data_IF_239734120255
#
_entry.id   IF_239734120255
#
_cell.length_a   1.000
_cell.length_b   1.000
_cell.length_c   1.000
_cell.angle_alpha   90.00
_cell.angle_beta   90.00
_cell.angle_gamma   90.00
#
_symmetry.space_group_name_H-M   'P 1'
#
loop_
_entity.id
_entity.type
_entity.pdbx_description
1 polymer ?
#
# COMPACT_ATOMS: atom_id res chain seq x y z
N UNK A 1 -38.07 18.99 7.31
CA UNK A 1 -38.08 17.55 7.33
C UNK A 1 -37.42 16.82 6.14
N UNK A 2 -35.84 16.57 6.81
CA UNK A 2 -34.78 16.58 5.09
C UNK A 2 -35.08 14.91 4.33
N UNK A 3 -35.31 15.29 3.23
CA UNK A 3 -35.74 14.37 2.06
C UNK A 3 -34.77 13.31 1.98
N UNK A 4 -34.20 13.09 2.40
CA UNK A 4 -33.07 12.07 2.25
C UNK A 4 -33.24 10.64 3.10
N UNK A 5 -34.23 10.85 3.80
CA UNK A 5 -34.79 8.94 4.29
C UNK A 5 -35.55 8.09 3.87
N UNK A 6 -35.78 8.32 2.42
CA UNK A 6 -36.68 7.70 1.99
C UNK A 6 -35.76 6.84 0.79
N UNK A 7 -34.02 6.20 0.56
CA UNK A 7 -33.05 5.67 -0.27
C UNK A 7 -33.57 4.41 0.34
N UNK A 8 -34.18 3.53 -0.11
CA UNK A 8 -34.36 1.74 0.65
C UNK A 8 -32.82 1.56 0.48
N UNK A 9 -32.24 2.01 1.28
CA UNK A 9 -30.89 0.95 1.57
C UNK A 9 -31.37 0.20 2.23
N UNK A 10 -30.57 -1.51 2.05
CA UNK A 10 -31.24 -2.76 2.54
C UNK A 10 -30.39 -2.60 3.70
N UNK A 11 -29.46 -1.38 4.22
CA UNK A 11 -28.16 -2.20 5.60
C UNK A 11 -28.23 -0.70 5.68
N UNK A 12 -27.62 -1.02 7.22
CA UNK A 12 -26.74 0.44 7.81
C UNK A 12 -25.42 -0.04 6.74
N UNK A 13 -25.06 -1.19 6.88
CA UNK A 13 -23.63 -1.26 5.53
C UNK A 13 -23.74 -0.40 4.22
N UNK A 14 -25.15 -0.51 3.80
CA UNK A 14 -25.46 0.40 2.78
C UNK A 14 -24.99 1.80 2.50
N UNK A 15 -25.22 2.24 3.37
CA UNK A 15 -25.14 3.90 3.53
C UNK A 15 -23.88 4.65 2.77
N UNK A 16 -24.05 5.14 1.65
CA UNK A 16 -23.02 6.11 1.02
C UNK A 16 -22.82 4.85 -0.35
N UNK A 17 -23.50 4.47 -0.54
CA UNK A 17 -23.18 2.70 -1.78
C UNK A 17 -23.46 3.84 -2.90
N UNK A 18 -22.60 4.23 -4.49
CA UNK A 18 -21.47 2.53 -4.55
C UNK A 18 -20.19 3.56 -4.06
N UNK A 19 -20.02 4.50 -3.49
CA UNK A 19 -18.74 4.90 -3.54
C UNK A 19 -17.91 5.25 -2.14
N UNK A 20 -19.00 4.92 -1.14
CA UNK A 20 -18.69 5.42 0.63
C UNK A 20 -19.46 4.37 1.25
N UNK A 21 -20.02 3.53 1.07
CA UNK A 21 -20.58 2.47 1.39
C UNK A 21 -19.48 1.20 2.16
N UNK A 22 -19.88 0.59 3.18
CA UNK A 22 -19.13 -0.82 3.98
C UNK A 22 -18.62 -1.62 2.93
N UNK A 23 -17.95 -2.62 3.04
CA UNK A 23 -17.39 -4.05 2.10
C UNK A 23 -18.58 -4.85 1.44
N UNK A 24 -19.16 -5.36 0.33
CA UNK A 24 -20.19 -6.22 0.37
C UNK A 24 -19.67 -7.45 0.70
N UNK A 25 -21.11 -7.60 1.84
CA UNK A 25 -21.45 -8.82 2.34
C UNK A 25 -21.03 -10.11 1.74
N UNK A 26 -20.23 -10.82 2.07
CA UNK A 26 -20.00 -12.02 1.57
C UNK A 26 -21.25 -13.09 1.86
N UNK A 27 -21.73 -13.09 2.98
CA UNK A 27 -22.58 -13.95 3.18
C UNK A 27 -23.91 -13.55 2.22
N UNK A 28 -24.42 -12.28 2.42
CA UNK A 28 -25.55 -11.69 1.40
C UNK A 28 -24.76 -12.15 -0.47
N UNK A 29 -23.85 -11.85 -0.54
CA UNK A 29 -23.56 -12.66 -2.08
C UNK A 29 -23.66 -13.96 -2.63
N UNK A 30 -23.66 -14.88 -1.02
CA UNK A 30 -23.70 -16.50 -0.93
C UNK A 30 -24.74 -16.59 -0.70
N UNK A 31 -26.17 -15.83 -0.36
CA UNK A 31 -27.83 -16.33 0.26
C UNK A 31 -27.81 -17.00 1.51
N UNK A 32 -26.53 -16.95 2.26
CA UNK A 32 -26.56 -17.20 4.04
C UNK A 32 -26.41 -15.95 4.99
N UNK A 33 -26.58 -14.65 4.45
CA UNK A 33 -26.42 -13.38 5.31
C UNK A 33 -28.03 -13.84 6.57
N UNK A 34 -27.82 -13.79 8.02
CA UNK A 34 -28.41 -14.27 8.84
C UNK A 34 -28.93 -12.43 9.30
N UNK A 35 -27.99 -11.51 9.35
CA UNK A 35 -28.44 -10.64 9.91
C UNK A 35 -29.09 -9.36 9.07
N UNK A 36 -29.95 -9.78 7.62
CA UNK A 36 -30.49 -9.26 6.96
C UNK A 36 -30.27 -7.54 7.24
N UNK A 37 -31.61 -6.76 7.55
CA UNK A 37 -31.58 -5.63 7.51
C UNK A 37 -30.55 -4.84 8.32
N UNK A 38 -30.42 -5.79 9.67
CA UNK A 38 -29.67 -4.99 10.30
C UNK A 38 -28.01 -5.62 10.56
N UNK A 39 -27.63 -5.86 8.68
CA UNK A 39 -26.43 -6.04 8.60
C UNK A 39 -25.36 -5.28 8.70
N UNK A 40 -24.09 -4.98 8.80
CA UNK A 40 -23.00 -3.90 9.00
C UNK A 40 -22.69 -3.89 7.39
N UNK A 41 -22.57 -4.57 6.56
CA UNK A 41 -22.47 -4.75 5.27
C UNK A 41 -23.01 -4.33 4.33
N UNK A 42 -22.48 -4.04 2.95
CA UNK A 42 -23.35 -3.56 1.77
C UNK A 42 -24.06 -4.27 1.14
N UNK A 43 -25.65 -5.16 1.50
CA UNK A 43 -26.20 -5.05 0.51
C UNK A 43 -26.23 -5.40 -1.10
N UNK A 44 -26.14 -4.29 -1.55
CA UNK A 44 -26.04 -3.91 -2.93
C UNK A 44 -25.28 -4.28 -4.13
N UNK A 45 -25.52 -4.54 -4.66
CA UNK A 45 -24.43 -4.98 -5.89
C UNK A 45 -23.28 -4.09 -6.38
N UNK A 46 -22.05 -4.51 -6.04
CA UNK A 46 -20.72 -3.63 -6.40
C UNK A 46 -19.88 -4.63 -7.26
N UNK A 47 -19.00 -3.34 -7.94
CA UNK A 47 -18.26 -3.92 -9.04
C UNK A 47 -16.78 -4.93 -8.67
N UNK A 48 -16.57 -5.84 -9.24
CA UNK A 48 -15.74 -6.75 -9.21
C UNK A 48 -14.76 -6.10 -8.35
N UNK A 49 -14.12 -6.57 -7.57
CA UNK A 49 -13.06 -5.89 -6.38
C UNK A 49 -11.80 -5.86 -7.43
N UNK A 50 -11.46 -4.63 -6.95
CA UNK A 50 -10.45 -3.84 -8.04
C UNK A 50 -8.89 -4.98 -7.50
N UNK A 51 -7.95 -5.21 -8.49
CA UNK A 51 -7.04 -6.49 -8.67
C UNK A 51 -6.45 -6.27 -7.60
N UNK A 52 -6.18 -7.20 -6.56
CA UNK A 52 -5.46 -6.81 -4.99
C UNK A 52 -3.90 -6.88 -5.74
N UNK A 53 -3.36 -6.36 -5.02
CA UNK A 53 -1.44 -6.27 -5.83
C UNK A 53 -1.63 -7.81 -5.10
N UNK A 54 -0.55 -8.22 -5.73
CA UNK A 54 0.11 -9.64 -5.59
C UNK A 54 1.16 -9.86 -4.39
N UNK A 55 1.83 -10.85 -3.97
CA UNK A 55 2.12 -10.70 -2.96
C UNK A 55 3.98 -9.85 -2.87
N UNK A 56 4.48 -9.93 -4.39
CA UNK A 56 5.43 -9.13 -4.86
C UNK A 56 4.97 -7.48 -4.55
N UNK A 57 4.60 -7.38 -5.12
CA UNK A 57 4.23 -6.00 -5.53
C UNK A 57 4.21 -5.08 -4.33
N UNK A 58 3.14 -6.04 -3.20
CA UNK A 58 2.63 -5.44 -1.85
C UNK A 58 4.50 -5.40 -0.59
N UNK A 59 4.91 -6.54 -0.80
CA UNK A 59 6.73 -6.45 -0.27
C UNK A 59 7.38 -5.20 -0.97
N UNK A 60 6.93 -5.09 -2.07
CA UNK A 60 8.17 -3.92 -3.05
C UNK A 60 7.53 -2.71 -2.18
N UNK A 61 6.20 -2.19 -2.27
CA UNK A 61 5.87 -0.93 -1.84
C UNK A 61 6.37 -1.03 -0.36
N UNK A 62 6.30 -2.55 0.77
CA UNK A 62 6.54 -2.14 1.88
C UNK A 62 8.35 -2.05 2.40
N UNK A 63 9.03 -1.98 1.11
CA UNK A 63 10.46 -2.13 1.74
C UNK A 63 10.60 -0.76 1.29
N UNK A 64 9.66 0.03 0.06
CA UNK A 64 10.16 1.48 0.23
C UNK A 64 10.15 2.30 1.51
N UNK A 65 10.76 3.31 1.50
CA UNK A 65 10.78 4.20 2.18
C UNK A 65 9.23 4.77 2.16
N UNK A 66 8.82 5.26 3.87
CA UNK A 66 7.56 5.92 3.87
C UNK A 66 7.22 7.51 3.05
N UNK A 67 8.59 7.97 2.76
CA UNK A 67 8.03 9.22 2.03
C UNK A 67 7.88 8.84 0.53
N UNK A 68 8.75 8.12 -0.23
CA UNK A 68 8.37 7.50 -1.64
C UNK A 68 7.23 6.85 -1.87
N UNK A 69 6.82 5.89 -0.68
CA UNK A 69 5.59 5.17 -0.71
C UNK A 69 4.49 6.22 -1.12
N UNK A 70 4.69 7.19 0.10
CA UNK A 70 3.56 8.57 0.24
C UNK A 70 3.49 9.16 -1.74
N UNK A 71 4.42 9.70 -1.76
CA UNK A 71 4.51 10.03 -3.01
C UNK A 71 4.09 9.15 -4.44
N UNK A 72 4.33 7.82 -4.10
CA UNK A 72 3.31 7.42 -5.31
C UNK A 72 1.78 7.29 -4.97
N UNK A 73 1.31 6.67 -3.35
CA UNK A 73 -0.10 6.75 -3.26
C UNK A 73 -0.39 8.14 -3.84
N UNK A 74 -0.11 8.85 -3.54
CA UNK A 74 -0.37 10.87 -3.63
C UNK A 74 -1.18 10.90 -4.98
N UNK A 75 -0.55 10.52 -6.53
CA UNK A 75 -0.84 10.54 -7.41
C UNK A 75 -2.35 9.67 -7.73
N UNK A 76 -2.09 8.65 -7.08
CA UNK A 76 -3.57 7.43 -6.66
C UNK A 76 -4.58 8.48 -5.76
N UNK A 77 -4.36 9.04 -5.02
CA UNK A 77 -5.72 9.67 -4.68
C UNK A 77 -6.10 10.38 -5.10
N UNK A 78 -5.12 11.63 -6.17
CA UNK A 78 -5.64 12.95 -6.79
C UNK A 78 -6.02 12.04 -8.45
N UNK A 79 -6.12 11.42 -8.37
CA UNK A 79 -6.43 10.61 -9.60
C UNK A 79 -8.10 10.12 -9.32
N UNK A 80 -8.27 9.68 -8.04
CA UNK A 80 -9.38 9.31 -7.69
C UNK A 80 -10.10 10.02 -7.20
N UNK A 81 -10.08 11.19 -6.89
CA UNK A 81 -10.42 12.83 -6.53
C UNK A 81 -10.76 13.17 -7.58
N UNK A 82 -9.88 13.43 -8.54
CA UNK A 82 -10.68 13.56 -10.07
C UNK A 82 -12.05 12.48 -10.55
N UNK A 83 -11.64 11.24 -10.35
CA UNK A 83 -12.62 10.66 -11.06
C UNK A 83 -14.32 10.87 -10.17
N UNK A 84 -13.95 10.89 -8.76
CA UNK A 84 -15.12 11.45 -8.10
C UNK A 84 -15.54 13.05 -8.19
N UNK A 85 -14.68 13.25 -9.02
CA UNK A 85 -15.38 14.92 -9.47
C UNK A 85 -15.29 16.18 -7.60
N UNK A 86 -14.47 15.62 -6.86
CA UNK A 86 -14.07 15.76 -6.17
C UNK A 86 -13.10 17.18 -5.80
N UNK A 87 -12.97 18.28 -5.44
CA UNK A 87 -12.72 19.81 -5.47
C UNK A 87 -11.40 19.48 -4.23
N UNK A 88 -10.04 19.14 -4.76
CA UNK A 88 -9.05 19.20 -3.77
C UNK A 88 -8.36 19.83 -4.17
N UNK A 89 -7.70 20.98 -3.74
CA UNK A 89 -6.68 21.46 -4.19
C UNK A 89 -5.63 20.81 -4.17
N UNK A 90 -4.90 20.19 -5.44
CA UNK A 90 -3.62 19.66 -5.56
C UNK A 90 -2.51 20.15 -4.87
N UNK A 91 -1.94 21.40 -4.52
CA UNK A 91 -1.20 22.50 -3.70
C UNK A 91 -0.96 22.05 -2.88
N UNK A 92 -1.96 22.40 -2.02
CA UNK A 92 -2.36 22.12 -0.66
C UNK A 92 -1.74 20.43 -0.53
N UNK A 93 -2.98 19.73 -1.13
CA UNK A 93 -2.41 18.30 -0.78
C UNK A 93 -0.59 18.08 -0.52
N UNK A 94 -0.29 18.47 -1.91
CA UNK A 94 1.49 17.82 -1.96
C UNK A 94 2.03 18.68 -0.71
N UNK A 95 1.60 20.12 -0.51
CA UNK A 95 2.28 20.94 0.16
C UNK A 95 2.41 20.18 1.70
N UNK A 96 0.96 19.41 2.14
CA UNK A 96 0.42 18.93 3.30
C UNK A 96 1.78 17.68 3.33
N UNK A 97 1.97 17.38 2.04
CA UNK A 97 2.43 15.41 2.16
C UNK A 97 3.74 15.78 2.64
N UNK A 98 4.27 16.54 1.99
CA UNK A 98 5.66 17.00 1.95
C UNK A 98 6.12 17.60 3.54
N UNK A 99 4.84 18.15 4.14
CA UNK A 99 5.38 18.56 5.55
C UNK A 99 5.11 17.28 6.50
N UNK A 100 4.19 16.52 6.25
CA UNK A 100 4.56 15.21 7.01
C UNK A 100 4.62 13.90 6.73
N UNK A 101 5.37 14.09 6.03
CA UNK A 101 6.54 13.00 5.60
C UNK A 101 8.01 13.43 5.70
N UNK A 102 8.54 14.50 6.21
CA UNK A 102 9.14 15.36 6.22
C UNK A 102 10.48 15.52 4.82
N UNK A 103 10.56 16.62 4.66
CA UNK A 103 11.54 17.50 3.95
C UNK A 103 12.95 16.52 3.55
N UNK A 104 12.72 15.63 2.89
CA UNK A 104 13.77 14.64 2.71
C UNK A 104 13.56 14.24 1.37
N UNK A 105 13.38 14.98 0.36
CA UNK A 105 13.68 14.69 -1.07
C UNK A 105 15.40 14.92 -1.44
N UNK A 106 16.26 15.42 -0.84
CA UNK A 106 17.54 15.86 -0.85
C UNK A 106 18.90 14.71 -0.68
N UNK A 107 18.44 13.19 0.17
CA UNK A 107 18.76 12.48 0.34
C UNK A 107 19.11 11.40 -0.73
N UNK A 108 18.61 11.47 -2.52
CA UNK A 108 18.07 10.64 -3.29
C UNK A 108 19.25 10.18 -4.22
N UNK A 109 20.78 11.19 -3.85
CA UNK A 109 21.78 11.26 -4.35
C UNK A 109 23.03 10.80 -3.74
N UNK A 110 23.36 9.77 -3.51
CA UNK A 110 24.20 8.99 -3.00
C UNK A 110 24.61 7.63 -2.34
N UNK A 111 23.96 6.94 -3.21
CA UNK A 111 23.51 5.79 -3.24
C UNK A 111 24.61 4.78 -4.25
N UNK A 112 25.70 4.56 -4.19
CA UNK A 112 26.41 3.85 -5.65
C UNK A 112 25.59 2.29 -5.66
N UNK A 113 25.86 2.39 -7.18
CA UNK A 113 24.89 1.22 -7.77
C UNK A 113 24.87 0.37 -7.51
N UNK A 114 24.56 -1.31 -7.16
CA UNK A 114 24.75 -2.25 -6.70
C UNK A 114 25.76 -2.55 -8.08
N UNK A 115 26.47 -2.92 -7.59
CA UNK A 115 27.09 -3.93 -9.17
C UNK A 115 26.69 -5.23 -9.39
N UNK A 116 26.76 -5.27 -10.46
CA UNK A 116 25.93 -6.75 -11.19
C UNK A 116 26.92 -7.72 -11.05
N UNK A 117 27.08 -8.30 -9.37
CA UNK A 117 27.38 -9.66 -9.41
C UNK A 117 26.86 -10.76 -9.34
N UNK A 118 27.26 -11.61 -10.96
CA UNK A 118 26.68 -13.02 -11.15
C UNK A 118 27.26 -13.70 -10.24
N UNK A 119 26.39 -14.81 -10.51
CA UNK A 119 26.77 -16.21 -9.99
C UNK A 119 25.94 -17.11 -9.07
N UNK A 120 24.85 -17.67 -9.56
CA UNK A 120 24.53 -18.89 -8.76
C UNK A 120 25.61 -19.08 -7.20
N UNK A 121 25.09 -19.98 -6.17
CA UNK A 121 25.05 -21.23 -6.17
C UNK A 121 25.00 -20.95 -4.50
N UNK A 122 24.14 -22.08 -4.04
CA UNK A 122 24.31 -22.33 -2.39
C UNK A 122 25.21 -22.12 -1.45
N UNK A 123 24.20 -22.00 -0.07
CA UNK A 123 25.14 -22.50 1.27
C UNK A 123 26.23 -21.72 1.87
N UNK A 124 25.91 -21.06 2.37
CA UNK A 124 26.80 -20.99 4.03
C UNK A 124 25.86 -20.12 5.30
N UNK A 125 25.99 -21.03 6.32
CA UNK A 125 25.42 -20.63 7.65
C UNK A 125 25.61 -19.42 8.10
N UNK A 126 25.09 -18.27 8.31
CA UNK A 126 25.22 -16.85 9.79
C UNK A 126 25.40 -17.79 10.98
N UNK A 127 26.73 -17.18 11.39
CA UNK A 127 26.64 -17.34 12.61
C UNK A 127 26.61 -15.92 13.54
N UNK A 128 26.00 -15.57 14.74
CA UNK A 128 25.54 -14.95 15.38
C UNK A 128 26.90 -13.70 15.86
N UNK A 129 27.60 -13.50 14.81
CA UNK A 129 28.97 -12.62 15.85
C UNK A 129 28.86 -11.46 14.64
N UNK A 130 28.63 -11.52 12.97
CA UNK A 130 28.33 -9.79 12.47
C UNK A 130 29.63 -8.97 12.39
N UNK A 131 30.85 -9.88 12.66
CA UNK A 131 31.95 -9.25 12.15
C UNK A 131 32.94 -9.21 11.28
N UNK A 132 33.05 -8.60 9.84
CA UNK A 132 34.10 -9.00 8.94
C UNK A 132 35.01 -8.41 9.12
N UNK A 133 36.21 -9.65 9.41
CA UNK A 133 37.35 -9.12 9.71
C UNK A 133 38.46 -8.80 7.97
N UNK A 134 39.03 -8.26 8.06
CA UNK A 134 39.96 -7.62 6.98
C UNK A 134 40.91 -8.51 7.32
N UNK A 135 41.03 -9.65 6.69
CA UNK A 135 42.43 -10.21 6.66
C UNK A 135 43.57 -10.01 5.51
N UNK A 136 44.67 -9.46 6.15
CA UNK A 136 45.84 -8.86 5.92
C UNK A 136 46.70 -10.19 5.36
N UNK A 137 46.51 -10.67 4.15
CA UNK A 137 47.40 -12.35 3.65
C UNK A 137 48.62 -11.83 3.15
N UNK A 138 49.60 -11.81 4.40
CA UNK A 138 51.40 -11.43 4.14
C UNK A 138 51.58 -12.75 3.71
N UNK A 139 52.82 -12.67 2.21
CA UNK A 139 53.94 -13.75 2.15
C UNK A 139 54.41 -15.10 3.10
N UNK A 140 54.31 -15.54 2.62
CA UNK A 140 55.37 -17.14 3.28
C UNK A 140 55.78 -18.13 2.33
N UNK A 141 56.61 -17.65 1.62
CA UNK A 141 57.60 -19.35 1.10
C UNK A 141 58.61 -20.08 1.96
N UNK A 142 58.74 -21.23 1.80
CA UNK A 142 59.74 -22.10 2.43
C UNK A 142 59.08 -22.98 3.33
N UNK A 143 59.19 -24.79 3.57
CA UNK A 143 60.53 -25.24 2.97
C UNK A 143 59.69 -26.81 2.71
#
# INVERSE_FOLDING_TARGET
ELPWESVPWPTPGSLGHPELCTRPCLYFASGRCVNDINCGFCHLPHAARPSHLDKRSRLLLKSLPANVRGYLLQEAVLDRARSLSLQINTQDFRSLFEQLCGSSLLCATTAPAPAPCCHLANDVAVDSSGVCGLGSGGSGRGL
#
